data_IF_411691589854
#
_entry.id   IF_411691589854
#
_cell.length_a   1.000
_cell.length_b   1.000
_cell.length_c   1.000
_cell.angle_alpha   90.00
_cell.angle_beta   90.00
_cell.angle_gamma   90.00
#
_symmetry.space_group_name_H-M   'P 1'
#
loop_
_entity.id
_entity.type
_entity.pdbx_description
1 polymer ?
2 non-polymer ?
3 non-polymer ?
4 water ?
#
# COMPACT_ATOMS: atom_id res chain seq x y z
N UNK A 3 19.64 -29.20 -10.69
CA UNK A 3 20.98 -28.94 -11.30
C UNK A 3 20.81 -28.15 -12.59
N UNK A 4 19.68 -28.32 -13.24
CA UNK A 4 19.37 -27.54 -14.43
C UNK A 4 18.95 -26.15 -13.99
N UNK A 5 19.48 -25.14 -14.66
CA UNK A 5 19.17 -23.77 -14.30
C UNK A 5 17.97 -23.28 -15.11
N UNK A 6 17.18 -22.46 -14.45
CA UNK A 6 16.01 -21.85 -15.07
C UNK A 6 16.44 -20.79 -16.07
N UNK A 7 15.54 -20.45 -17.02
CA UNK A 7 15.77 -19.36 -17.96
C UNK A 7 16.05 -18.07 -17.20
N UNK A 8 17.04 -17.31 -17.66
CA UNK A 8 17.48 -16.07 -17.01
C UNK A 8 17.34 -14.88 -17.97
N UNK A 9 16.73 -13.79 -17.50
CA UNK A 9 16.57 -12.61 -18.34
C UNK A 9 17.92 -11.94 -18.67
N UNK A 10 17.96 -11.28 -19.82
CA UNK A 10 19.17 -10.59 -20.29
C UNK A 10 19.60 -9.47 -19.34
N UNK A 11 20.83 -8.99 -19.48
CA UNK A 11 21.36 -7.97 -18.61
C UNK A 11 21.82 -8.56 -17.28
N UNK A 12 21.82 -7.73 -16.26
CA UNK A 12 22.19 -8.21 -14.92
C UNK A 12 23.69 -8.33 -14.73
N UNK A 13 24.43 -7.49 -15.42
CA UNK A 13 25.88 -7.57 -15.38
C UNK A 13 26.50 -6.59 -14.37
N UNK A 14 25.67 -5.98 -13.53
CA UNK A 14 26.12 -5.00 -12.54
C UNK A 14 26.57 -5.75 -11.29
N UNK A 15 27.04 -5.01 -10.28
CA UNK A 15 27.66 -5.62 -9.11
C UNK A 15 26.76 -6.64 -8.43
N UNK A 16 25.49 -6.30 -8.29
CA UNK A 16 24.55 -7.19 -7.65
C UNK A 16 23.56 -7.80 -8.64
N UNK A 17 24.06 -8.10 -9.85
CA UNK A 17 23.26 -8.77 -10.87
C UNK A 17 22.24 -7.81 -11.46
N UNK A 18 20.97 -8.15 -11.30
CA UNK A 18 19.87 -7.32 -11.76
C UNK A 18 19.38 -6.32 -10.70
N UNK A 19 19.98 -6.34 -9.51
CA UNK A 19 19.48 -5.48 -8.44
C UNK A 19 19.52 -3.99 -8.81
N UNK A 20 20.59 -3.56 -9.46
CA UNK A 20 20.70 -2.15 -9.85
C UNK A 20 19.54 -1.74 -10.76
N UNK A 21 19.25 -2.58 -11.74
CA UNK A 21 18.13 -2.32 -12.65
C UNK A 21 16.79 -2.45 -11.92
N UNK A 22 16.72 -3.37 -10.97
CA UNK A 22 15.50 -3.54 -10.21
C UNK A 22 15.17 -2.28 -9.39
N UNK A 23 16.20 -1.52 -9.01
CA UNK A 23 16.00 -0.24 -8.35
C UNK A 23 15.52 0.81 -9.34
N UNK A 24 16.24 0.92 -10.47
CA UNK A 24 15.98 2.01 -11.40
C UNK A 24 14.76 1.82 -12.29
N UNK A 25 14.42 0.58 -12.61
CA UNK A 25 13.28 0.35 -13.49
C UNK A 25 12.77 -1.08 -13.29
N UNK A 26 12.19 -1.35 -12.11
CA UNK A 26 11.75 -2.71 -11.83
C UNK A 26 10.67 -3.20 -12.78
N UNK A 27 9.77 -2.31 -13.20
CA UNK A 27 8.69 -2.74 -14.09
C UNK A 27 9.25 -3.12 -15.47
N UNK A 28 10.19 -2.34 -15.99
CA UNK A 28 10.84 -2.70 -17.25
C UNK A 28 11.59 -4.01 -17.17
N UNK A 29 12.26 -4.23 -16.05
CA UNK A 29 12.95 -5.52 -15.85
C UNK A 29 11.95 -6.67 -15.85
N UNK A 30 10.90 -6.54 -15.04
CA UNK A 30 9.93 -7.62 -14.95
C UNK A 30 9.21 -7.87 -16.27
N UNK A 31 8.96 -6.81 -17.02
CA UNK A 31 8.31 -7.01 -18.32
C UNK A 31 9.27 -7.70 -19.27
N UNK A 32 10.57 -7.41 -19.16
CA UNK A 32 11.56 -8.06 -20.04
C UNK A 32 11.67 -9.54 -19.72
N UNK A 33 11.53 -9.90 -18.44
CA UNK A 33 11.52 -11.32 -18.07
C UNK A 33 10.40 -12.02 -18.84
N UNK A 34 9.22 -11.41 -18.83
CA UNK A 34 8.07 -12.05 -19.48
C UNK A 34 8.22 -12.05 -21.00
N UNK A 35 8.67 -10.94 -21.56
CA UNK A 35 8.85 -10.79 -23.00
C UNK A 35 9.86 -11.79 -23.55
N UNK A 36 10.97 -11.96 -22.84
CA UNK A 36 12.02 -12.88 -23.31
C UNK A 36 11.72 -14.36 -23.03
N UNK A 37 11.09 -14.63 -21.88
CA UNK A 37 11.07 -15.98 -21.33
C UNK A 37 9.68 -16.57 -21.16
N UNK A 38 8.67 -15.72 -21.10
CA UNK A 38 7.30 -16.22 -20.94
C UNK A 38 6.87 -16.26 -19.49
N UNK A 39 6.07 -17.27 -19.16
CA UNK A 39 5.37 -17.34 -17.86
C UNK A 39 6.27 -17.64 -16.66
N UNK A 40 7.45 -18.21 -16.92
CA UNK A 40 8.38 -18.52 -15.82
C UNK A 40 9.77 -18.06 -16.23
N UNK A 41 10.37 -17.14 -15.47
CA UNK A 41 11.72 -16.68 -15.82
C UNK A 41 12.39 -16.10 -14.60
N UNK A 42 13.70 -15.89 -14.66
CA UNK A 42 14.38 -15.47 -13.45
C UNK A 42 15.21 -14.21 -13.64
N UNK A 43 15.45 -13.53 -12.53
CA UNK A 43 16.44 -12.47 -12.47
C UNK A 43 17.20 -12.63 -11.14
N UNK A 44 18.38 -12.03 -11.06
CA UNK A 44 19.25 -12.21 -9.92
C UNK A 44 19.26 -10.93 -9.07
N UNK A 45 18.87 -11.09 -7.81
CA UNK A 45 18.85 -9.99 -6.87
C UNK A 45 20.01 -10.20 -5.91
N UNK A 46 21.17 -9.67 -6.26
CA UNK A 46 22.38 -9.92 -5.49
C UNK A 46 22.59 -11.44 -5.39
N UNK A 47 22.66 -11.99 -4.17
CA UNK A 47 22.86 -13.44 -4.07
C UNK A 47 21.65 -14.30 -4.44
N UNK A 48 20.48 -13.68 -4.55
CA UNK A 48 19.23 -14.43 -4.56
C UNK A 48 18.66 -14.55 -5.96
N UNK A 49 18.22 -15.73 -6.34
CA UNK A 49 17.51 -15.90 -7.59
C UNK A 49 16.04 -15.64 -7.34
N UNK A 50 15.42 -14.84 -8.19
CA UNK A 50 13.98 -14.62 -8.12
C UNK A 50 13.34 -15.32 -9.31
N UNK A 51 12.42 -16.22 -9.03
CA UNK A 51 11.65 -16.88 -10.08
C UNK A 51 10.35 -16.09 -10.25
N UNK A 52 10.31 -15.32 -11.34
CA UNK A 52 9.14 -14.49 -11.62
C UNK A 52 8.12 -15.23 -12.47
N UNK A 53 6.95 -15.40 -11.88
CA UNK A 53 5.83 -16.06 -12.52
C UNK A 53 4.88 -15.02 -13.08
N UNK A 54 4.27 -15.33 -14.22
CA UNK A 54 3.26 -14.44 -14.78
C UNK A 54 2.25 -15.23 -15.59
N UNK A 55 1.11 -14.60 -15.87
CA UNK A 55 0.04 -15.28 -16.60
C UNK A 55 -0.83 -16.08 -15.64
N UNK A 56 -2.02 -16.45 -16.11
CA UNK A 56 -3.01 -17.05 -15.23
C UNK A 56 -2.59 -18.39 -14.61
N UNK A 57 -2.00 -19.28 -15.41
CA UNK A 57 -1.65 -20.61 -14.91
C UNK A 57 -0.60 -20.54 -13.79
N UNK A 58 0.48 -19.80 -14.05
CA UNK A 58 1.58 -19.71 -13.09
C UNK A 58 1.14 -18.88 -11.89
N UNK A 59 0.39 -17.82 -12.13
CA UNK A 59 -0.14 -17.05 -11.01
C UNK A 59 -1.05 -17.87 -10.10
N UNK A 60 -1.85 -18.76 -10.69
CA UNK A 60 -2.77 -19.58 -9.88
C UNK A 60 -1.95 -20.46 -8.93
N UNK A 61 -0.87 -21.05 -9.44
CA UNK A 61 0.04 -21.80 -8.58
C UNK A 61 0.53 -20.93 -7.43
N UNK A 62 1.02 -19.73 -7.78
CA UNK A 62 1.58 -18.82 -6.77
C UNK A 62 0.56 -18.48 -5.68
N UNK A 63 -0.63 -18.10 -6.13
CA UNK A 63 -1.65 -17.59 -5.20
C UNK A 63 -2.38 -18.63 -4.38
N UNK A 64 -2.47 -19.86 -4.91
CA UNK A 64 -3.17 -20.92 -4.18
C UNK A 64 -2.25 -21.66 -3.20
N UNK A 65 -0.96 -21.34 -3.27
CA UNK A 65 0.01 -21.99 -2.38
C UNK A 65 -0.14 -21.43 -0.97
N UNK A 66 -0.18 -22.33 0.01
CA UNK A 66 -0.14 -21.94 1.41
C UNK A 66 1.31 -21.86 1.89
N UNK A 67 1.52 -21.35 3.11
CA UNK A 67 2.87 -21.07 3.59
C UNK A 67 3.70 -22.35 3.79
N UNK A 68 3.05 -23.50 3.83
CA UNK A 68 3.75 -24.78 3.89
C UNK A 68 4.52 -25.04 2.60
N UNK A 69 4.10 -24.39 1.50
CA UNK A 69 4.67 -24.62 0.18
C UNK A 69 5.47 -23.41 -0.28
N UNK A 70 4.83 -22.24 -0.23
CA UNK A 70 5.47 -20.99 -0.57
C UNK A 70 5.28 -20.06 0.61
N UNK A 71 6.37 -19.76 1.34
CA UNK A 71 6.27 -19.03 2.60
C UNK A 71 6.31 -17.51 2.38
N UNK A 72 5.25 -16.84 2.77
CA UNK A 72 5.19 -15.39 2.68
C UNK A 72 5.86 -14.73 3.90
N UNK A 73 5.89 -15.45 5.01
CA UNK A 73 6.35 -14.84 6.26
C UNK A 73 7.74 -14.21 6.19
N UNK A 74 8.68 -14.87 5.52
CA UNK A 74 10.07 -14.42 5.49
C UNK A 74 10.44 -13.73 4.17
N UNK A 75 9.44 -13.44 3.35
CA UNK A 75 9.70 -13.04 1.98
C UNK A 75 9.78 -11.53 1.80
N UNK A 76 9.59 -10.78 2.89
CA UNK A 76 9.64 -9.30 2.83
C UNK A 76 10.56 -8.76 3.94
N UNK A 77 11.85 -9.06 3.83
CA UNK A 77 12.81 -8.75 4.89
C UNK A 77 12.98 -7.26 5.19
N UNK A 78 12.55 -6.39 4.27
CA UNK A 78 12.62 -4.97 4.50
C UNK A 78 11.73 -4.57 5.67
N UNK A 79 10.82 -5.46 6.05
CA UNK A 79 9.92 -5.20 7.17
C UNK A 79 10.58 -5.43 8.52
N UNK A 80 11.63 -6.23 8.55
CA UNK A 80 12.21 -6.63 9.83
C UNK A 80 12.64 -5.45 10.71
N UNK A 81 13.40 -4.51 10.15
CA UNK A 81 13.82 -3.34 10.94
C UNK A 81 12.65 -2.42 11.29
N UNK A 82 11.55 -2.52 10.55
CA UNK A 82 10.35 -1.75 10.90
C UNK A 82 9.60 -2.33 12.10
N UNK A 83 9.33 -3.64 12.10
CA UNK A 83 8.75 -4.24 13.30
C UNK A 83 9.67 -4.03 14.50
N UNK A 84 10.98 -4.02 14.26
CA UNK A 84 11.95 -3.93 15.33
C UNK A 84 11.89 -5.10 16.29
N UNK A 85 12.41 -4.89 17.50
CA UNK A 85 12.62 -5.99 18.44
C UNK A 85 11.54 -6.14 19.50
N UNK A 86 10.78 -5.07 19.72
CA UNK A 86 9.75 -5.08 20.74
C UNK A 86 8.63 -6.04 20.40
N UNK A 87 8.05 -6.63 21.44
CA UNK A 87 6.82 -7.38 21.29
C UNK A 87 5.88 -6.98 22.39
N UNK A 88 4.66 -6.60 22.01
CA UNK A 88 3.68 -6.16 23.00
C UNK A 88 2.82 -7.35 23.37
N UNK A 89 2.17 -7.93 22.36
CA UNK A 89 1.40 -9.15 22.57
C UNK A 89 2.14 -10.34 21.99
N UNK A 90 2.61 -11.21 22.88
CA UNK A 90 3.42 -12.35 22.49
C UNK A 90 2.54 -13.46 21.95
N UNK A 91 2.91 -13.98 20.77
CA UNK A 91 2.20 -15.08 20.12
C UNK A 91 3.01 -15.53 18.92
N UNK A 92 2.47 -16.50 18.17
CA UNK A 92 3.11 -16.93 16.93
C UNK A 92 3.14 -15.79 15.93
N UNK A 93 4.07 -15.86 14.98
CA UNK A 93 4.13 -14.81 13.98
C UNK A 93 2.79 -14.57 13.30
N UNK A 94 2.06 -15.66 13.01
CA UNK A 94 0.83 -15.55 12.23
C UNK A 94 -0.23 -14.82 13.04
N UNK A 95 -0.26 -15.11 14.33
CA UNK A 95 -1.25 -14.55 15.25
C UNK A 95 -0.92 -13.09 15.54
N UNK A 96 0.36 -12.78 15.68
CA UNK A 96 0.76 -11.39 15.83
C UNK A 96 0.32 -10.57 14.60
N UNK A 97 0.34 -11.20 13.43
CA UNK A 97 -0.09 -10.55 12.22
C UNK A 97 -1.61 -10.25 12.26
N UNK A 98 -2.41 -11.26 12.63
CA UNK A 98 -3.84 -11.05 12.82
C UNK A 98 -4.08 -9.87 13.74
N UNK A 99 -3.33 -9.83 14.84
CA UNK A 99 -3.57 -8.81 15.88
C UNK A 99 -3.30 -7.39 15.42
N UNK A 100 -2.48 -7.25 14.39
CA UNK A 100 -2.19 -5.91 13.91
C UNK A 100 -3.42 -5.26 13.34
N UNK A 101 -4.27 -6.04 12.68
CA UNK A 101 -5.34 -5.44 11.85
C UNK A 101 -6.77 -5.87 12.13
N UNK A 102 -6.96 -7.07 12.64
CA UNK A 102 -8.31 -7.66 12.56
C UNK A 102 -9.41 -6.89 13.32
N UNK A 103 -9.10 -6.41 14.52
CA UNK A 103 -10.10 -5.64 15.30
C UNK A 103 -10.64 -4.49 14.48
N UNK A 104 -9.73 -3.71 13.92
CA UNK A 104 -10.11 -2.50 13.19
C UNK A 104 -10.79 -2.81 11.88
N UNK A 105 -10.57 -4.02 11.34
CA UNK A 105 -11.14 -4.38 10.03
C UNK A 105 -12.50 -5.05 10.16
N UNK A 106 -13.01 -5.19 11.39
CA UNK A 106 -14.30 -5.86 11.52
C UNK A 106 -15.40 -5.06 10.85
N UNK A 107 -16.32 -5.78 10.19
CA UNK A 107 -17.36 -5.14 9.44
C UNK A 107 -18.15 -4.12 10.26
N UNK A 108 -18.42 -4.45 11.52
CA UNK A 108 -19.24 -3.59 12.37
C UNK A 108 -18.56 -2.27 12.69
N UNK A 109 -17.26 -2.19 12.43
CA UNK A 109 -16.51 -0.95 12.70
C UNK A 109 -16.50 -0.01 11.50
N UNK A 110 -16.92 -0.52 10.34
CA UNK A 110 -16.72 0.25 9.10
C UNK A 110 -17.47 1.57 9.04
N UNK A 111 -18.72 1.59 9.50
CA UNK A 111 -19.49 2.83 9.49
C UNK A 111 -18.76 3.91 10.31
N UNK A 112 -18.29 3.56 11.50
CA UNK A 112 -17.56 4.51 12.32
C UNK A 112 -16.29 4.98 11.66
N UNK A 113 -15.57 4.07 11.01
CA UNK A 113 -14.34 4.48 10.28
C UNK A 113 -14.65 5.46 9.16
N UNK A 114 -15.76 5.23 8.45
CA UNK A 114 -16.10 6.11 7.34
C UNK A 114 -16.35 7.52 7.88
N UNK A 115 -17.02 7.62 9.03
CA UNK A 115 -17.23 8.93 9.64
C UNK A 115 -15.91 9.56 10.09
N UNK A 116 -15.04 8.74 10.67
CA UNK A 116 -13.71 9.22 11.06
C UNK A 116 -12.94 9.74 9.86
N UNK A 117 -12.97 8.99 8.77
CA UNK A 117 -12.23 9.38 7.58
C UNK A 117 -12.79 10.69 7.03
N UNK A 118 -14.11 10.79 6.95
CA UNK A 118 -14.72 12.06 6.54
C UNK A 118 -14.18 13.23 7.38
N UNK A 119 -14.17 13.06 8.71
CA UNK A 119 -13.71 14.14 9.59
C UNK A 119 -12.26 14.48 9.32
N UNK A 120 -11.43 13.48 9.04
CA UNK A 120 -10.01 13.75 8.82
C UNK A 120 -9.81 14.54 7.53
N UNK A 121 -10.60 14.21 6.50
CA UNK A 121 -10.47 14.93 5.25
C UNK A 121 -10.91 16.37 5.45
N UNK A 122 -12.03 16.58 6.13
CA UNK A 122 -12.47 17.95 6.34
C UNK A 122 -11.43 18.74 7.16
N UNK A 123 -10.79 18.09 8.14
CA UNK A 123 -9.74 18.81 8.88
C UNK A 123 -8.58 19.21 7.98
N UNK A 124 -8.23 18.32 7.05
CA UNK A 124 -7.07 18.55 6.19
C UNK A 124 -7.31 19.67 5.16
N UNK A 125 -8.57 19.88 4.78
CA UNK A 125 -8.87 20.90 3.78
C UNK A 125 -9.43 22.16 4.43
N UNK A 126 -9.44 22.17 5.76
CA UNK A 126 -10.11 23.25 6.49
C UNK A 126 -9.53 24.63 6.16
N UNK A 127 -8.22 24.70 5.90
CA UNK A 127 -7.58 25.99 5.60
C UNK A 127 -7.40 26.26 4.09
N UNK A 128 -8.07 25.48 3.25
CA UNK A 128 -7.82 25.59 1.79
C UNK A 128 -8.36 26.89 1.20
N UNK A 129 -9.44 27.41 1.77
CA UNK A 129 -10.04 28.63 1.21
C UNK A 129 -10.60 28.44 -0.19
N UNK A 130 -10.67 29.52 -0.96
CA UNK A 130 -11.36 29.49 -2.23
C UNK A 130 -10.57 28.77 -3.32
N UNK A 131 -9.25 28.89 -3.29
CA UNK A 131 -8.44 28.35 -4.38
C UNK A 131 -6.99 28.29 -3.93
N UNK A 132 -6.20 27.43 -4.56
CA UNK A 132 -4.81 27.26 -4.14
C UNK A 132 -4.18 26.08 -4.86
N UNK A 133 -3.05 25.66 -4.36
CA UNK A 133 -2.30 24.57 -4.97
C UNK A 133 -1.83 23.62 -3.88
N UNK A 134 -1.82 22.32 -4.20
CA UNK A 134 -1.28 21.33 -3.28
C UNK A 134 -0.28 20.47 -4.02
N UNK A 135 0.57 19.80 -3.26
CA UNK A 135 1.36 18.71 -3.86
C UNK A 135 0.73 17.40 -3.41
N UNK A 136 0.42 16.50 -4.36
CA UNK A 136 -0.32 15.30 -3.99
C UNK A 136 0.37 14.39 -2.98
N UNK A 137 1.69 14.22 -3.09
CA UNK A 137 2.38 13.38 -2.11
C UNK A 137 2.30 14.04 -0.73
N UNK A 138 2.62 15.33 -0.64
CA UNK A 138 2.57 15.99 0.67
C UNK A 138 1.17 15.90 1.28
N UNK A 139 0.16 16.13 0.45
CA UNK A 139 -1.22 16.16 0.96
C UNK A 139 -1.70 14.77 1.35
N UNK A 140 -1.63 13.83 0.40
CA UNK A 140 -2.14 12.49 0.71
C UNK A 140 -1.32 11.69 1.71
N UNK A 141 0.00 11.87 1.71
CA UNK A 141 0.78 11.16 2.70
C UNK A 141 0.40 11.61 4.11
N UNK A 142 0.24 12.92 4.30
CA UNK A 142 -0.16 13.43 5.62
C UNK A 142 -1.59 13.02 5.96
N UNK A 143 -2.52 13.23 5.01
CA UNK A 143 -3.91 12.86 5.25
C UNK A 143 -4.02 11.42 5.72
N UNK A 144 -3.30 10.52 5.06
CA UNK A 144 -3.48 9.10 5.36
C UNK A 144 -2.75 8.66 6.63
N UNK A 145 -1.78 9.46 7.10
CA UNK A 145 -1.32 9.26 8.48
C UNK A 145 -2.44 9.47 9.48
N UNK A 146 -3.24 10.53 9.25
CA UNK A 146 -4.34 10.84 10.14
C UNK A 146 -5.49 9.85 10.03
N UNK A 147 -5.83 9.43 8.82
CA UNK A 147 -6.88 8.42 8.69
C UNK A 147 -6.46 7.09 9.28
N UNK A 148 -5.22 6.66 8.99
CA UNK A 148 -4.73 5.39 9.51
C UNK A 148 -4.59 5.39 11.04
N UNK A 149 -4.01 6.45 11.59
CA UNK A 149 -3.87 6.50 13.05
C UNK A 149 -5.22 6.58 13.74
N UNK A 150 -6.11 7.43 13.22
CA UNK A 150 -7.41 7.61 13.89
C UNK A 150 -8.23 6.32 13.85
N UNK A 151 -8.21 5.61 12.72
CA UNK A 151 -9.02 4.38 12.58
C UNK A 151 -8.41 3.17 13.27
N UNK A 152 -7.10 3.02 13.14
CA UNK A 152 -6.41 1.85 13.71
C UNK A 152 -6.01 1.98 15.17
N UNK A 153 -5.62 3.18 15.58
CA UNK A 153 -5.14 3.33 16.94
C UNK A 153 -6.14 4.07 17.80
N UNK A 154 -6.62 5.19 17.31
CA UNK A 154 -7.70 5.89 17.98
C UNK A 154 -7.68 7.37 17.67
N UNK A 155 -8.84 8.02 17.77
CA UNK A 155 -8.93 9.44 17.51
C UNK A 155 -8.11 10.27 18.52
N UNK A 156 -8.16 9.86 19.79
CA UNK A 156 -7.41 10.58 20.80
C UNK A 156 -5.92 10.62 20.46
N UNK A 157 -5.40 9.49 19.98
CA UNK A 157 -4.00 9.39 19.60
C UNK A 157 -3.74 10.24 18.35
N UNK A 158 -4.59 10.10 17.34
CA UNK A 158 -4.39 10.94 16.15
C UNK A 158 -4.36 12.43 16.50
N UNK A 159 -5.19 12.85 17.45
CA UNK A 159 -5.27 14.26 17.79
C UNK A 159 -3.97 14.80 18.40
N UNK A 160 -3.07 13.89 18.80
CA UNK A 160 -1.76 14.29 19.32
C UNK A 160 -0.65 14.19 18.30
N UNK A 161 -1.01 13.83 17.08
CA UNK A 161 -0.08 13.77 15.97
C UNK A 161 -0.16 15.04 15.13
N UNK A 162 0.96 15.36 14.48
CA UNK A 162 0.97 16.45 13.51
C UNK A 162 1.87 16.07 12.35
N UNK A 163 2.29 17.07 11.59
CA UNK A 163 3.08 16.82 10.38
C UNK A 163 4.39 16.10 10.63
N UNK A 164 4.96 16.24 11.83
CA UNK A 164 6.24 15.61 12.16
C UNK A 164 6.15 14.08 12.05
N UNK A 165 5.09 13.51 12.62
CA UNK A 165 4.88 12.09 12.49
C UNK A 165 4.87 11.65 11.02
N UNK A 166 4.16 12.39 10.17
CA UNK A 166 4.10 12.02 8.76
C UNK A 166 5.47 12.11 8.08
N UNK A 167 6.23 13.15 8.39
CA UNK A 167 7.53 13.30 7.77
C UNK A 167 8.44 12.14 8.16
N UNK A 168 8.43 11.79 9.45
CA UNK A 168 9.24 10.67 9.88
C UNK A 168 8.77 9.32 9.32
N UNK A 169 7.46 9.13 9.25
CA UNK A 169 6.93 7.87 8.72
C UNK A 169 7.37 7.71 7.27
N UNK A 170 7.39 8.81 6.52
CA UNK A 170 7.85 8.75 5.12
C UNK A 170 9.28 8.25 5.00
N UNK A 171 10.15 8.73 5.90
CA UNK A 171 11.55 8.32 5.89
C UNK A 171 11.66 6.84 6.23
N UNK A 172 10.77 6.36 7.09
CA UNK A 172 10.72 4.95 7.43
C UNK A 172 10.41 4.14 6.18
N UNK A 173 9.40 4.57 5.43
CA UNK A 173 9.02 3.88 4.20
C UNK A 173 10.11 3.92 3.15
N UNK A 174 10.89 5.00 3.16
CA UNK A 174 12.02 5.10 2.23
C UNK A 174 13.17 4.17 2.58
N UNK A 175 13.11 3.57 3.77
CA UNK A 175 14.16 2.64 4.19
C UNK A 175 13.93 1.22 3.71
N UNK A 176 13.30 1.07 2.54
CA UNK A 176 12.94 -0.24 2.00
C UNK A 176 13.63 -0.57 0.67
N UNK A 177 14.87 -0.08 0.51
CA UNK A 177 15.64 -0.37 -0.70
C UNK A 177 15.75 -1.88 -0.92
N UNK A 178 15.77 -2.31 -2.19
CA UNK A 178 15.81 -3.76 -2.40
C UNK A 178 17.09 -4.44 -1.92
N UNK A 179 18.10 -3.65 -1.59
CA UNK A 179 19.29 -4.18 -0.90
C UNK A 179 18.89 -4.95 0.37
N UNK A 180 17.64 -4.80 0.81
CA UNK A 180 17.16 -5.50 1.99
C UNK A 180 17.07 -7.01 1.80
N UNK A 181 17.05 -7.43 0.53
CA UNK A 181 17.16 -8.85 0.21
C UNK A 181 18.60 -9.34 0.38
N UNK A 182 19.57 -8.42 0.37
CA UNK A 182 20.92 -8.76 0.83
C UNK A 182 20.89 -8.86 2.36
N UNK A 183 20.66 -7.71 2.99
CA UNK A 183 20.70 -7.57 4.44
C UNK A 183 20.06 -6.23 4.75
N UNK A 184 18.94 -6.23 5.51
CA UNK A 184 18.31 -4.93 5.76
C UNK A 184 19.06 -4.03 6.73
N UNK A 185 20.22 -4.49 7.21
CA UNK A 185 21.00 -3.68 8.14
C UNK A 185 22.34 -3.18 7.55
N UNK A 186 22.49 -3.31 6.23
CA UNK A 186 23.69 -2.84 5.55
C UNK A 186 23.87 -1.32 5.75
N UNK A 187 25.14 -0.87 5.75
CA UNK A 187 25.48 0.53 6.00
C UNK A 187 25.27 1.44 4.79
N UNK A 188 24.03 1.52 4.31
CA UNK A 188 23.70 2.47 3.25
C UNK A 188 22.87 3.62 3.82
N UNK A 189 22.96 4.78 3.19
CA UNK A 189 22.35 6.02 3.72
C UNK A 189 20.83 5.92 3.98
N UNK A 190 20.09 5.30 3.08
CA UNK A 190 18.64 5.21 3.25
C UNK A 190 18.25 4.31 4.44
N UNK A 191 19.05 3.29 4.70
CA UNK A 191 18.85 2.44 5.88
C UNK A 191 19.16 3.22 7.17
N UNK A 192 20.20 4.05 7.10
CA UNK A 192 20.56 4.91 8.24
C UNK A 192 19.44 5.89 8.54
N UNK A 193 18.88 6.49 7.49
CA UNK A 193 17.82 7.46 7.68
C UNK A 193 16.55 6.77 8.22
N UNK A 194 16.32 5.55 7.77
CA UNK A 194 15.22 4.73 8.29
C UNK A 194 15.35 4.58 9.81
N UNK A 195 16.53 4.17 10.24
CA UNK A 195 16.78 3.95 11.67
C UNK A 195 16.63 5.22 12.49
N UNK A 196 17.14 6.34 11.96
CA UNK A 196 17.01 7.61 12.67
C UNK A 196 15.53 8.00 12.78
N UNK A 197 14.77 7.78 11.70
CA UNK A 197 13.36 8.14 11.67
C UNK A 197 12.57 7.29 12.68
N UNK A 198 12.91 6.02 12.77
CA UNK A 198 12.24 5.18 13.74
C UNK A 198 12.51 5.71 15.15
N UNK A 199 13.77 6.08 15.44
CA UNK A 199 14.06 6.68 16.74
C UNK A 199 13.24 7.95 16.98
N UNK A 200 13.08 8.77 15.95
CA UNK A 200 12.27 9.97 16.08
C UNK A 200 10.80 9.67 16.39
N UNK A 201 10.27 8.60 15.79
CA UNK A 201 8.88 8.22 16.04
C UNK A 201 8.72 7.70 17.47
N UNK A 202 9.69 6.92 17.94
CA UNK A 202 9.67 6.47 19.33
C UNK A 202 9.66 7.69 20.27
N UNK A 203 10.46 8.71 19.93
CA UNK A 203 10.51 9.89 20.77
C UNK A 203 9.19 10.65 20.80
N UNK A 204 8.50 10.72 19.67
CA UNK A 204 7.18 11.38 19.63
C UNK A 204 6.19 10.66 20.52
N UNK A 205 6.19 9.34 20.47
CA UNK A 205 5.27 8.56 21.30
C UNK A 205 5.65 8.69 22.77
N UNK A 206 6.95 8.63 23.09
CA UNK A 206 7.36 8.87 24.48
C UNK A 206 6.84 10.22 25.00
N UNK A 207 6.93 11.27 24.17
CA UNK A 207 6.49 12.60 24.58
C UNK A 207 4.98 12.55 24.85
N UNK A 208 4.24 11.82 24.02
CA UNK A 208 2.81 11.69 24.23
C UNK A 208 2.52 10.95 25.53
N UNK A 209 3.23 9.86 25.77
CA UNK A 209 3.04 9.07 26.97
C UNK A 209 3.32 9.94 28.21
N UNK A 210 4.40 10.71 28.18
CA UNK A 210 4.76 11.50 29.36
C UNK A 210 3.70 12.57 29.61
N UNK A 211 3.24 13.20 28.53
CA UNK A 211 2.23 14.22 28.63
C UNK A 211 0.95 13.68 29.24
N UNK A 212 0.63 12.42 28.95
CA UNK A 212 -0.60 11.85 29.49
C UNK A 212 -0.52 11.47 30.97
N UNK A 213 0.68 11.23 31.47
CA UNK A 213 0.81 10.83 32.86
C UNK A 213 0.37 12.01 33.73
N UNK A 214 0.76 13.19 33.29
CA UNK A 214 0.50 14.41 34.05
C UNK A 214 -0.94 14.86 33.96
N UNK A 215 -1.72 14.25 33.08
CA UNK A 215 -3.18 14.45 33.03
C UNK A 215 -3.89 13.20 33.51
N UNK A 223 -9.74 6.47 27.17
CA UNK A 223 -8.87 5.36 27.53
C UNK A 223 -8.50 4.62 26.26
N UNK A 224 -8.05 5.35 25.24
CA UNK A 224 -7.71 4.72 23.98
C UNK A 224 -6.71 3.60 24.17
N UNK A 225 -6.28 3.01 23.06
CA UNK A 225 -5.38 1.88 23.09
C UNK A 225 -4.06 2.22 23.79
N UNK A 226 -3.59 3.45 23.60
CA UNK A 226 -2.36 3.88 24.25
C UNK A 226 -2.56 3.96 25.76
N UNK A 227 -3.71 4.50 26.20
CA UNK A 227 -3.99 4.51 27.65
C UNK A 227 -3.97 3.10 28.25
N UNK A 228 -4.58 2.14 27.54
CA UNK A 228 -4.58 0.76 28.00
C UNK A 228 -3.16 0.24 28.16
N UNK A 229 -2.34 0.45 27.13
CA UNK A 229 -0.97 -0.06 27.17
C UNK A 229 -0.13 0.63 28.23
N UNK A 230 -0.33 1.92 28.43
CA UNK A 230 0.41 2.66 29.47
C UNK A 230 0.11 2.09 30.85
N UNK A 231 -1.12 1.63 31.03
CA UNK A 231 -1.59 1.24 32.35
C UNK A 231 -1.14 -0.16 32.74
N UNK A 232 -0.68 -0.95 31.78
CA UNK A 232 -0.29 -2.33 32.08
C UNK A 232 0.95 -2.35 32.96
N UNK A 233 0.87 -3.05 34.09
CA UNK A 233 1.97 -3.10 35.04
C UNK A 233 2.66 -4.44 35.06
N UNK A 234 3.97 -4.45 35.25
CA UNK A 234 4.68 -5.69 35.52
C UNK A 234 4.43 -6.08 36.97
N UNK A 235 4.90 -7.26 37.35
CA UNK A 235 4.63 -7.80 38.69
C UNK A 235 5.00 -6.84 39.82
N UNK A 236 6.08 -6.09 39.67
CA UNK A 236 6.56 -5.21 40.73
C UNK A 236 5.86 -3.86 40.80
N UNK A 237 5.14 -3.50 39.74
CA UNK A 237 4.52 -2.17 39.63
C UNK A 237 5.15 -1.28 38.57
N UNK A 238 6.28 -1.72 38.02
CA UNK A 238 6.92 -0.96 36.96
C UNK A 238 6.06 -1.09 35.71
N UNK A 239 5.96 -0.03 34.91
CA UNK A 239 5.16 -0.19 33.70
C UNK A 239 5.72 -1.33 32.85
N UNK A 240 4.83 -2.14 32.28
CA UNK A 240 5.29 -3.28 31.50
C UNK A 240 5.89 -2.91 30.14
N UNK A 241 5.33 -1.88 29.50
CA UNK A 241 5.73 -1.57 28.11
C UNK A 241 6.50 -0.26 27.93
N UNK A 242 7.57 -0.34 27.14
CA UNK A 242 8.36 0.85 26.84
C UNK A 242 7.79 1.62 25.67
N UNK A 243 8.25 2.87 25.51
CA UNK A 243 7.90 3.63 24.33
C UNK A 243 8.31 2.89 23.04
N UNK A 244 9.48 2.24 23.04
CA UNK A 244 9.91 1.52 21.82
C UNK A 244 8.96 0.38 21.47
N UNK A 245 8.53 -0.36 22.48
CA UNK A 245 7.65 -1.50 22.25
C UNK A 245 6.32 -1.02 21.69
N UNK A 246 5.76 -0.01 22.36
CA UNK A 246 4.47 0.52 21.94
C UNK A 246 4.59 1.09 20.52
N UNK A 247 5.62 1.89 20.29
CA UNK A 247 5.80 2.54 18.99
C UNK A 247 5.96 1.49 17.89
N UNK A 248 6.74 0.44 18.13
CA UNK A 248 6.89 -0.60 17.12
C UNK A 248 5.54 -1.18 16.72
N UNK A 249 4.69 -1.43 17.71
CA UNK A 249 3.37 -1.98 17.39
C UNK A 249 2.54 -1.01 16.59
N UNK A 250 2.53 0.26 17.00
CA UNK A 250 1.72 1.26 16.30
C UNK A 250 2.21 1.44 14.87
N UNK A 251 3.52 1.54 14.69
CA UNK A 251 4.08 1.66 13.36
C UNK A 251 3.65 0.49 12.49
N UNK A 252 3.73 -0.72 13.04
CA UNK A 252 3.38 -1.91 12.26
C UNK A 252 1.89 -1.99 11.98
N UNK A 253 1.05 -1.48 12.88
CA UNK A 253 -0.39 -1.45 12.64
C UNK A 253 -0.75 -0.54 11.48
N UNK A 254 0.02 0.51 11.29
CA UNK A 254 -0.33 1.53 10.31
C UNK A 254 0.28 1.28 8.94
N UNK A 255 1.24 0.37 8.86
CA UNK A 255 2.13 0.31 7.71
C UNK A 255 1.39 -0.09 6.45
N UNK A 256 0.66 -1.20 6.48
CA UNK A 256 0.03 -1.70 5.25
C UNK A 256 -0.91 -0.69 4.63
N UNK A 257 -1.69 -0.03 5.46
CA UNK A 257 -2.71 0.88 4.95
C UNK A 257 -2.15 2.23 4.57
N UNK A 258 -0.99 2.61 5.10
CA UNK A 258 -0.53 3.94 4.79
C UNK A 258 -0.06 4.16 3.33
N UNK A 259 0.97 3.46 2.91
CA UNK A 259 1.52 3.74 1.58
C UNK A 259 0.51 3.41 0.50
N UNK A 260 -0.32 2.40 0.76
CA UNK A 260 -1.29 2.02 -0.24
C UNK A 260 -2.41 3.05 -0.36
N UNK A 261 -2.95 3.50 0.76
CA UNK A 261 -4.00 4.52 0.69
C UNK A 261 -3.50 5.83 0.14
N UNK A 262 -2.30 6.23 0.55
CA UNK A 262 -1.72 7.46 0.06
C UNK A 262 -1.58 7.44 -1.46
N UNK A 263 -0.92 6.39 -1.96
CA UNK A 263 -0.71 6.27 -3.42
C UNK A 263 -2.01 6.09 -4.19
N UNK A 264 -2.89 5.24 -3.69
CA UNK A 264 -4.13 4.99 -4.40
C UNK A 264 -5.00 6.25 -4.49
N UNK A 265 -5.03 7.04 -3.41
CA UNK A 265 -5.77 8.31 -3.46
C UNK A 265 -5.14 9.25 -4.49
N UNK A 266 -3.82 9.36 -4.48
CA UNK A 266 -3.14 10.25 -5.44
C UNK A 266 -3.45 9.86 -6.88
N UNK A 267 -3.31 8.57 -7.17
CA UNK A 267 -3.51 8.10 -8.53
C UNK A 267 -4.98 8.15 -8.97
N UNK A 268 -5.90 7.96 -8.02
CA UNK A 268 -7.32 8.11 -8.36
C UNK A 268 -7.57 9.56 -8.80
N UNK A 269 -7.01 10.53 -8.04
CA UNK A 269 -7.22 11.93 -8.43
C UNK A 269 -6.53 12.25 -9.76
N UNK A 270 -5.31 11.72 -9.94
CA UNK A 270 -4.62 11.95 -11.20
C UNK A 270 -5.42 11.39 -12.39
N UNK A 271 -5.94 10.17 -12.28
CA UNK A 271 -6.64 9.60 -13.41
C UNK A 271 -7.93 10.36 -13.68
N UNK A 272 -8.59 10.83 -12.62
CA UNK A 272 -9.80 11.62 -12.82
C UNK A 272 -9.45 12.89 -13.60
N UNK A 273 -8.36 13.55 -13.22
CA UNK A 273 -7.98 14.80 -13.90
C UNK A 273 -7.55 14.54 -15.34
N UNK A 274 -6.92 13.39 -15.59
CA UNK A 274 -6.47 13.04 -16.96
C UNK A 274 -7.64 12.64 -17.86
N UNK A 275 -8.77 12.28 -17.27
CA UNK A 275 -9.93 11.74 -18.00
C UNK A 275 -11.17 12.47 -17.56
N UNK A 276 -11.36 13.65 -18.12
CA UNK A 276 -12.38 14.53 -17.59
C UNK A 276 -13.81 14.04 -17.84
N UNK A 277 -13.99 13.13 -18.81
CA UNK A 277 -15.29 12.52 -19.00
C UNK A 277 -15.65 11.60 -17.82
N UNK A 278 -14.67 10.86 -17.33
CA UNK A 278 -14.88 10.03 -16.12
C UNK A 278 -15.10 10.94 -14.90
N UNK A 279 -14.31 11.99 -14.81
CA UNK A 279 -14.42 12.92 -13.68
C UNK A 279 -15.84 13.50 -13.66
N UNK A 280 -16.33 13.98 -14.80
CA UNK A 280 -17.69 14.53 -14.88
C UNK A 280 -18.76 13.52 -14.46
N UNK A 281 -18.62 12.27 -14.90
CA UNK A 281 -19.56 11.22 -14.56
C UNK A 281 -19.54 10.95 -13.04
N UNK A 282 -18.35 10.95 -12.45
CA UNK A 282 -18.23 10.72 -11.01
C UNK A 282 -18.89 11.86 -10.21
N UNK A 283 -18.66 13.11 -10.63
CA UNK A 283 -19.26 14.26 -9.96
C UNK A 283 -20.78 14.15 -10.01
N UNK A 284 -21.32 13.86 -11.19
CA UNK A 284 -22.76 13.76 -11.31
C UNK A 284 -23.29 12.69 -10.37
N UNK A 285 -22.62 11.54 -10.36
CA UNK A 285 -23.05 10.44 -9.52
C UNK A 285 -23.02 10.82 -8.03
N UNK A 286 -21.97 11.50 -7.61
CA UNK A 286 -21.88 11.86 -6.19
C UNK A 286 -22.96 12.86 -5.82
N UNK A 287 -23.19 13.83 -6.69
CA UNK A 287 -24.19 14.86 -6.42
C UNK A 287 -25.56 14.19 -6.31
N UNK A 288 -25.85 13.23 -7.20
CA UNK A 288 -27.17 12.58 -7.17
C UNK A 288 -27.31 11.70 -5.93
N UNK A 289 -26.26 10.94 -5.62
CA UNK A 289 -26.32 10.00 -4.53
C UNK A 289 -26.52 10.73 -3.20
N UNK A 290 -25.74 11.77 -2.98
CA UNK A 290 -25.80 12.48 -1.70
C UNK A 290 -27.04 13.36 -1.62
N UNK A 291 -27.75 13.44 -2.73
CA UNK A 291 -29.03 14.12 -2.74
C UNK A 291 -30.10 13.47 -1.89
N UNK A 292 -29.86 12.24 -1.40
CA UNK A 292 -30.80 11.63 -0.45
C UNK A 292 -30.62 12.12 0.99
N UNK A 293 -29.60 12.94 1.21
CA UNK A 293 -29.36 13.50 2.55
C UNK A 293 -28.65 12.59 3.53
N UNK A 294 -28.28 11.39 3.09
CA UNK A 294 -27.54 10.47 3.99
C UNK A 294 -26.05 10.81 4.07
N UNK A 295 -25.41 10.42 5.18
CA UNK A 295 -24.04 10.78 5.44
C UNK A 295 -23.04 9.96 4.60
N UNK A 296 -21.80 10.44 4.59
CA UNK A 296 -20.69 9.65 4.02
C UNK A 296 -20.61 8.28 4.72
N UNK A 297 -20.88 8.22 6.03
CA UNK A 297 -20.79 6.95 6.73
C UNK A 297 -21.82 5.91 6.23
N UNK A 298 -22.89 6.41 5.62
CA UNK A 298 -23.84 5.56 4.90
C UNK A 298 -23.36 5.22 3.50
N UNK A 299 -23.08 6.25 2.71
CA UNK A 299 -22.76 6.02 1.29
C UNK A 299 -21.42 5.35 1.02
N UNK A 300 -20.42 5.59 1.88
CA UNK A 300 -19.09 5.00 1.60
C UNK A 300 -19.06 3.50 1.80
N UNK A 301 -20.13 2.95 2.39
CA UNK A 301 -20.25 1.49 2.59
C UNK A 301 -21.14 0.82 1.55
N UNK A 302 -21.59 1.62 0.60
CA UNK A 302 -22.56 1.13 -0.38
C UNK A 302 -22.12 1.51 -1.78
N UNK A 303 -22.85 1.03 -2.79
CA UNK A 303 -22.40 1.21 -4.16
C UNK A 303 -22.24 2.69 -4.55
N UNK A 304 -21.08 3.02 -5.12
CA UNK A 304 -20.89 4.29 -5.83
C UNK A 304 -20.20 3.88 -7.12
N UNK A 305 -20.98 3.40 -8.10
CA UNK A 305 -20.38 2.57 -9.16
C UNK A 305 -19.36 3.28 -10.04
N UNK A 306 -19.61 4.52 -10.48
CA UNK A 306 -18.64 5.16 -11.38
C UNK A 306 -17.32 5.38 -10.66
N UNK A 307 -17.39 5.83 -9.41
CA UNK A 307 -16.17 6.05 -8.65
C UNK A 307 -15.46 4.73 -8.41
N UNK A 308 -16.22 3.70 -8.06
CA UNK A 308 -15.59 2.40 -7.82
C UNK A 308 -14.89 1.86 -9.06
N UNK A 309 -15.47 2.08 -10.23
CA UNK A 309 -14.84 1.60 -11.46
C UNK A 309 -13.59 2.39 -11.81
N UNK A 310 -13.62 3.68 -11.52
CA UNK A 310 -12.43 4.51 -11.65
C UNK A 310 -11.34 3.99 -10.70
N UNK A 311 -11.71 3.67 -9.47
CA UNK A 311 -10.74 3.14 -8.52
C UNK A 311 -10.19 1.78 -8.99
N UNK A 312 -11.07 0.89 -9.45
CA UNK A 312 -10.58 -0.41 -9.96
C UNK A 312 -9.57 -0.22 -11.07
N UNK A 313 -9.85 0.73 -11.97
CA UNK A 313 -8.96 0.93 -13.15
C UNK A 313 -7.65 1.58 -12.72
N UNK A 314 -7.73 2.45 -11.72
CA UNK A 314 -6.54 3.07 -11.17
C UNK A 314 -5.63 2.02 -10.50
N UNK A 315 -6.24 1.09 -9.76
CA UNK A 315 -5.49 0.00 -9.16
C UNK A 315 -4.90 -0.94 -10.20
N UNK A 316 -5.61 -1.15 -11.31
CA UNK A 316 -5.08 -2.01 -12.35
C UNK A 316 -3.82 -1.39 -12.94
N UNK A 317 -3.88 -0.08 -13.22
CA UNK A 317 -2.77 0.61 -13.89
C UNK A 317 -1.62 0.97 -12.93
N UNK A 318 -1.95 1.22 -11.67
CA UNK A 318 -0.98 1.71 -10.69
C UNK A 318 -1.04 0.91 -9.40
N UNK A 319 -0.81 -0.41 -9.49
CA UNK A 319 -0.95 -1.23 -8.29
C UNK A 319 0.10 -0.82 -7.25
N UNK A 320 -0.34 -0.54 -6.01
CA UNK A 320 0.63 -0.02 -5.06
C UNK A 320 1.76 -0.96 -4.68
N UNK A 321 1.52 -2.27 -4.78
CA UNK A 321 2.59 -3.28 -4.63
C UNK A 321 2.81 -3.82 -6.04
N UNK A 322 4.01 -3.61 -6.58
CA UNK A 322 4.29 -4.02 -7.96
C UNK A 322 4.88 -5.42 -8.08
N UNK A 323 5.31 -5.97 -6.94
CA UNK A 323 5.83 -7.33 -6.88
C UNK A 323 5.43 -7.96 -5.54
N UNK A 324 5.11 -9.26 -5.59
CA UNK A 324 4.73 -10.04 -4.40
C UNK A 324 5.71 -11.19 -4.32
N UNK A 325 6.08 -11.60 -3.11
CA UNK A 325 7.22 -12.49 -2.92
C UNK A 325 6.88 -13.65 -2.00
N UNK A 326 7.54 -14.79 -2.25
CA UNK A 326 7.46 -15.95 -1.36
C UNK A 326 8.83 -16.61 -1.35
N UNK A 327 9.07 -17.47 -0.37
CA UNK A 327 10.26 -18.33 -0.35
C UNK A 327 9.77 -19.76 -0.48
N UNK A 328 10.30 -20.50 -1.45
CA UNK A 328 9.84 -21.86 -1.69
C UNK A 328 10.31 -22.73 -0.53
N UNK A 329 9.42 -23.56 -0.01
CA UNK A 329 9.76 -24.46 1.11
C UNK A 329 10.04 -25.88 0.60
N UNK A 330 9.90 -26.07 -0.70
CA UNK A 330 10.14 -27.35 -1.34
C UNK A 330 10.35 -27.22 -2.82
N UNK A 331 10.36 -28.35 -3.52
CA UNK A 331 10.52 -28.31 -4.98
C UNK A 331 9.15 -28.40 -5.67
N UNK A 332 8.99 -27.62 -6.72
CA UNK A 332 7.73 -27.59 -7.46
C UNK A 332 8.04 -27.48 -8.92
N UNK A 333 7.11 -27.92 -9.76
CA UNK A 333 7.31 -27.76 -11.18
C UNK A 333 6.19 -26.88 -11.72
N UNK A 334 6.56 -25.88 -12.51
CA UNK A 334 5.60 -25.01 -13.15
C UNK A 334 5.94 -24.96 -14.63
N UNK A 335 5.06 -25.51 -15.46
CA UNK A 335 5.32 -25.54 -16.89
C UNK A 335 6.67 -26.16 -17.22
N UNK A 336 7.01 -27.24 -16.53
CA UNK A 336 8.24 -27.96 -16.81
C UNK A 336 9.49 -27.36 -16.17
N UNK A 337 9.35 -26.19 -15.56
CA UNK A 337 10.47 -25.55 -14.88
C UNK A 337 10.46 -25.87 -13.40
N UNK A 338 11.60 -26.24 -12.84
CA UNK A 338 11.63 -26.66 -11.44
C UNK A 338 12.07 -25.55 -10.50
N UNK A 339 11.20 -25.26 -9.54
CA UNK A 339 11.51 -24.32 -8.48
C UNK A 339 12.12 -25.13 -7.36
N UNK A 340 13.23 -24.62 -6.79
CA UNK A 340 13.90 -25.34 -5.70
C UNK A 340 13.69 -24.69 -4.36
N UNK A 341 13.80 -25.50 -3.32
CA UNK A 341 13.73 -25.01 -1.96
C UNK A 341 14.68 -23.84 -1.78
N UNK A 342 14.18 -22.78 -1.15
CA UNK A 342 14.97 -21.59 -0.91
C UNK A 342 14.87 -20.50 -1.96
N UNK A 343 14.41 -20.86 -3.16
CA UNK A 343 14.20 -19.90 -4.23
C UNK A 343 13.23 -18.83 -3.77
N UNK A 344 13.49 -17.58 -4.15
CA UNK A 344 12.47 -16.55 -4.04
C UNK A 344 11.56 -16.75 -5.24
N UNK A 345 10.25 -16.67 -5.01
CA UNK A 345 9.27 -16.85 -6.08
C UNK A 345 8.38 -15.61 -6.04
N UNK A 346 8.13 -15.01 -7.20
CA UNK A 346 7.45 -13.73 -7.25
C UNK A 346 6.33 -13.73 -8.27
N UNK A 347 5.33 -12.88 -8.00
CA UNK A 347 4.32 -12.56 -8.99
C UNK A 347 4.28 -11.04 -9.04
N UNK A 348 3.85 -10.48 -10.16
CA UNK A 348 3.88 -9.03 -10.28
C UNK A 348 2.53 -8.47 -10.69
N UNK A 349 1.87 -7.75 -9.80
CA UNK A 349 0.66 -7.07 -10.23
C UNK A 349 0.92 -6.06 -11.36
N UNK A 350 2.07 -5.39 -11.35
CA UNK A 350 2.36 -4.38 -12.38
C UNK A 350 2.30 -5.01 -13.76
N UNK A 351 2.93 -6.17 -13.90
CA UNK A 351 2.94 -6.89 -15.18
C UNK A 351 1.62 -7.63 -15.46
N UNK A 352 1.15 -8.38 -14.47
CA UNK A 352 -0.05 -9.20 -14.73
C UNK A 352 -1.27 -8.37 -15.08
N UNK A 353 -1.38 -7.23 -14.43
CA UNK A 353 -2.53 -6.35 -14.61
C UNK A 353 -2.58 -5.74 -16.01
N UNK A 354 -1.52 -5.90 -16.80
CA UNK A 354 -1.51 -5.37 -18.16
C UNK A 354 -1.31 -6.43 -19.24
N UNK A 355 -1.51 -7.70 -18.91
CA UNK A 355 -1.42 -8.76 -19.93
C UNK A 355 -2.46 -8.48 -21.03
N UNK A 356 -2.00 -8.36 -22.27
CA UNK A 356 -2.91 -7.84 -23.32
C UNK A 356 -4.02 -8.82 -23.72
N UNK A 357 -3.79 -10.11 -23.55
CA UNK A 357 -4.87 -11.06 -23.84
C UNK A 357 -6.03 -10.94 -22.85
N UNK A 358 -5.72 -10.52 -21.63
CA UNK A 358 -6.67 -10.57 -20.54
C UNK A 358 -7.36 -9.21 -20.41
N UNK A 359 -6.62 -8.14 -20.68
CA UNK A 359 -7.15 -6.78 -20.53
C UNK A 359 -6.99 -6.04 -21.83
N UNK A 360 -8.01 -6.10 -22.70
CA UNK A 360 -7.86 -5.44 -23.99
C UNK A 360 -7.40 -3.99 -23.84
N UNK A 361 -6.41 -3.60 -24.65
CA UNK A 361 -5.88 -2.24 -24.63
C UNK A 361 -5.39 -1.95 -23.21
N UNK A 362 -4.44 -2.74 -22.72
CA UNK A 362 -4.09 -2.74 -21.29
C UNK A 362 -3.50 -1.42 -20.78
N UNK A 363 -2.98 -0.57 -21.67
CA UNK A 363 -2.39 0.67 -21.21
C UNK A 363 -3.39 1.81 -21.16
N UNK A 364 -4.62 1.53 -21.59
CA UNK A 364 -5.65 2.55 -21.60
C UNK A 364 -6.51 2.51 -20.32
N UNK A 365 -6.94 3.70 -19.91
CA UNK A 365 -7.82 3.88 -18.76
C UNK A 365 -9.26 3.71 -19.23
N UNK A 366 -9.87 2.60 -18.84
CA UNK A 366 -11.21 2.25 -19.31
C UNK A 366 -12.01 1.69 -18.11
N UNK A 367 -12.60 2.59 -17.32
CA UNK A 367 -13.36 2.11 -16.15
C UNK A 367 -14.53 1.23 -16.55
N UNK A 368 -15.05 1.40 -17.75
CA UNK A 368 -16.13 0.51 -18.23
C UNK A 368 -15.77 -0.98 -18.19
N UNK A 369 -14.47 -1.30 -18.11
CA UNK A 369 -14.02 -2.72 -17.97
C UNK A 369 -14.70 -3.42 -16.84
N UNK A 370 -15.13 -2.65 -15.83
CA UNK A 370 -15.60 -3.23 -14.58
C UNK A 370 -17.12 -3.15 -14.44
N UNK A 371 -17.78 -2.58 -15.45
CA UNK A 371 -19.23 -2.48 -15.39
C UNK A 371 -19.81 -3.90 -15.44
N UNK A 372 -21.06 -4.05 -14.98
CA UNK A 372 -21.66 -5.36 -14.73
C UNK A 372 -21.61 -6.33 -15.93
N UNK A 373 -21.81 -5.81 -17.14
CA UNK A 373 -21.69 -6.72 -18.30
C UNK A 373 -20.28 -7.25 -18.56
N UNK A 374 -19.26 -6.52 -18.09
CA UNK A 374 -17.88 -6.84 -18.45
C UNK A 374 -17.07 -7.51 -17.31
N UNK A 375 -17.02 -6.85 -16.17
CA UNK A 375 -16.41 -7.41 -14.98
C UNK A 375 -15.04 -8.04 -15.24
N UNK A 376 -14.14 -7.28 -15.87
CA UNK A 376 -12.81 -7.84 -16.16
C UNK A 376 -11.99 -8.19 -14.91
N UNK A 377 -12.29 -7.52 -13.80
CA UNK A 377 -11.66 -7.86 -12.51
C UNK A 377 -12.06 -9.25 -12.06
N UNK A 378 -13.36 -9.52 -12.11
CA UNK A 378 -13.86 -10.80 -11.61
C UNK A 378 -13.52 -11.95 -12.55
N UNK A 379 -13.54 -11.69 -13.86
CA UNK A 379 -13.25 -12.74 -14.84
C UNK A 379 -11.80 -13.19 -14.75
N UNK A 380 -10.91 -12.24 -14.53
CA UNK A 380 -9.48 -12.55 -14.56
C UNK A 380 -8.98 -12.84 -13.15
N UNK A 381 -9.45 -13.95 -12.60
CA UNK A 381 -9.23 -14.21 -11.16
C UNK A 381 -7.77 -14.24 -10.76
N UNK A 382 -6.89 -14.65 -11.66
CA UNK A 382 -5.49 -14.84 -11.28
C UNK A 382 -4.55 -13.80 -11.88
N UNK A 383 -5.11 -12.87 -12.65
CA UNK A 383 -4.27 -11.84 -13.28
C UNK A 383 -4.68 -10.39 -13.00
N UNK A 384 -5.93 -10.17 -12.53
CA UNK A 384 -6.29 -8.84 -12.03
C UNK A 384 -5.95 -8.90 -10.53
N UNK A 385 -4.75 -8.45 -10.17
CA UNK A 385 -4.22 -8.76 -8.85
C UNK A 385 -3.68 -7.58 -8.02
N UNK A 386 -4.33 -6.40 -8.07
CA UNK A 386 -3.78 -5.32 -7.24
C UNK A 386 -3.89 -5.63 -5.74
N UNK A 387 -4.86 -6.48 -5.36
CA UNK A 387 -5.01 -6.90 -3.96
C UNK A 387 -4.50 -8.33 -3.75
N UNK A 388 -3.69 -8.84 -4.66
CA UNK A 388 -3.30 -10.25 -4.60
C UNK A 388 -4.50 -11.16 -4.87
N UNK A 389 -4.42 -12.41 -4.40
CA UNK A 389 -5.45 -13.39 -4.70
C UNK A 389 -5.20 -14.63 -3.87
N UNK A 390 -6.17 -15.54 -3.87
CA UNK A 390 -6.01 -16.80 -3.15
C UNK A 390 -5.73 -16.63 -1.67
N UNK A 391 -4.76 -17.41 -1.19
CA UNK A 391 -4.54 -17.59 0.25
C UNK A 391 -4.23 -16.32 1.02
N UNK A 392 -3.48 -15.40 0.41
CA UNK A 392 -3.03 -14.20 1.12
C UNK A 392 -3.66 -12.92 0.55
N UNK A 393 -4.79 -13.07 -0.13
CA UNK A 393 -5.50 -11.90 -0.68
C UNK A 393 -5.72 -10.85 0.39
N UNK A 394 -5.55 -9.59 0.01
CA UNK A 394 -5.58 -8.49 0.96
C UNK A 394 -6.81 -8.50 1.86
N UNK A 395 -6.59 -8.57 3.18
CA UNK A 395 -7.70 -8.49 4.13
C UNK A 395 -8.17 -7.05 4.34
N UNK A 396 -7.37 -6.09 3.90
CA UNK A 396 -7.73 -4.66 4.05
C UNK A 396 -8.49 -4.07 2.87
N UNK A 397 -8.80 -4.88 1.86
CA UNK A 397 -9.37 -4.33 0.61
C UNK A 397 -10.69 -3.60 0.83
N UNK A 398 -11.60 -4.18 1.62
CA UNK A 398 -12.88 -3.53 1.84
C UNK A 398 -12.69 -2.18 2.55
N UNK A 399 -11.83 -2.17 3.56
CA UNK A 399 -11.48 -0.92 4.24
C UNK A 399 -10.91 0.12 3.27
N UNK A 400 -9.96 -0.32 2.44
CA UNK A 400 -9.29 0.58 1.51
C UNK A 400 -10.25 1.21 0.52
N UNK A 401 -11.17 0.39 0.00
CA UNK A 401 -12.16 0.87 -0.95
C UNK A 401 -13.14 1.83 -0.28
N UNK A 402 -13.62 1.46 0.91
CA UNK A 402 -14.47 2.37 1.69
C UNK A 402 -13.73 3.72 1.90
N UNK A 403 -12.44 3.67 2.20
CA UNK A 403 -11.70 4.89 2.50
C UNK A 403 -11.57 5.80 1.28
N UNK A 404 -11.32 5.21 0.11
CA UNK A 404 -11.31 6.02 -1.11
C UNK A 404 -12.68 6.65 -1.34
N UNK A 405 -13.74 5.85 -1.17
CA UNK A 405 -15.07 6.39 -1.36
C UNK A 405 -15.35 7.53 -0.39
N UNK A 406 -14.95 7.37 0.86
CA UNK A 406 -15.18 8.45 1.86
C UNK A 406 -14.37 9.70 1.51
N UNK A 407 -13.10 9.51 1.14
CA UNK A 407 -12.22 10.65 0.88
C UNK A 407 -12.76 11.46 -0.29
N UNK A 408 -13.06 10.75 -1.39
CA UNK A 408 -13.51 11.45 -2.59
C UNK A 408 -14.95 11.96 -2.53
N UNK A 409 -15.78 11.32 -1.71
CA UNK A 409 -17.10 11.88 -1.41
C UNK A 409 -16.98 13.29 -0.84
N UNK A 410 -15.98 13.52 0.00
CA UNK A 410 -15.75 14.86 0.51
C UNK A 410 -15.03 15.75 -0.50
N UNK A 411 -13.86 15.31 -0.95
CA UNK A 411 -13.04 16.19 -1.80
C UNK A 411 -13.77 16.67 -3.04
N UNK A 412 -14.41 15.74 -3.76
CA UNK A 412 -14.99 16.06 -5.07
C UNK A 412 -16.30 16.83 -5.00
N UNK A 413 -16.92 16.84 -3.83
CA UNK A 413 -18.12 17.65 -3.66
C UNK A 413 -17.77 19.05 -3.19
N UNK A 414 -16.60 19.22 -2.57
CA UNK A 414 -16.21 20.53 -2.04
C UNK A 414 -15.35 21.33 -3.02
N UNK A 415 -14.47 20.64 -3.74
CA UNK A 415 -13.47 21.31 -4.58
C UNK A 415 -13.38 20.68 -5.95
N UNK A 416 -12.98 21.50 -6.94
CA UNK A 416 -12.65 21.06 -8.28
C UNK A 416 -11.13 21.05 -8.41
N UNK A 417 -10.60 20.05 -9.11
CA UNK A 417 -9.15 19.88 -9.24
C UNK A 417 -8.69 19.92 -10.69
N UNK A 418 -7.52 20.54 -10.89
CA UNK A 418 -6.86 20.57 -12.21
C UNK A 418 -5.36 20.32 -12.06
N UNK A 419 -4.76 19.70 -13.07
CA UNK A 419 -3.33 19.48 -13.07
C UNK A 419 -2.56 20.77 -13.26
N UNK A 420 -1.55 20.98 -12.43
CA UNK A 420 -0.75 22.20 -12.55
C UNK A 420 0.58 21.90 -13.27
N UNK A 421 0.75 20.65 -13.68
CA UNK A 421 1.91 20.26 -14.47
C UNK A 421 1.43 19.36 -15.61
N UNK A 422 2.32 19.01 -16.57
CA UNK A 422 1.87 18.21 -17.70
C UNK A 422 1.30 16.89 -17.21
N UNK A 423 0.22 16.43 -17.82
CA UNK A 423 -0.39 15.19 -17.36
C UNK A 423 0.57 14.00 -17.36
N UNK A 424 1.53 13.99 -18.27
CA UNK A 424 2.46 12.88 -18.39
C UNK A 424 3.58 12.93 -17.34
N UNK A 425 3.64 14.04 -16.59
CA UNK A 425 4.72 14.27 -15.62
C UNK A 425 4.47 13.65 -14.26
N UNK A 426 3.24 13.18 -14.01
CA UNK A 426 2.94 12.52 -12.76
C UNK A 426 3.44 11.09 -12.86
N UNK A 427 4.20 10.67 -11.86
CA UNK A 427 4.84 9.35 -11.94
C UNK A 427 5.20 8.86 -10.55
N UNK A 428 5.44 7.56 -10.44
CA UNK A 428 5.91 6.95 -9.20
C UNK A 428 7.44 6.89 -9.17
N UNK A 429 7.94 6.86 -7.93
CA UNK A 429 9.31 6.48 -7.61
C UNK A 429 9.22 5.00 -7.24
N UNK A 430 9.83 4.15 -8.08
CA UNK A 430 9.81 2.72 -7.84
C UNK A 430 11.13 2.18 -7.31
N UNK A 431 11.97 3.05 -6.78
CA UNK A 431 13.31 2.65 -6.34
C UNK A 431 13.36 1.91 -4.99
N UNK A 432 12.25 1.96 -4.25
CA UNK A 432 12.14 1.24 -2.99
C UNK A 432 11.03 0.20 -3.08
N UNK A 433 11.08 -0.80 -2.21
CA UNK A 433 10.04 -1.82 -2.20
C UNK A 433 8.69 -1.23 -1.85
N UNK A 434 8.70 -0.05 -1.23
CA UNK A 434 7.47 0.68 -0.98
C UNK A 434 7.42 1.81 -2.01
N UNK A 435 6.50 1.67 -2.95
CA UNK A 435 6.36 2.62 -4.04
C UNK A 435 5.73 3.90 -3.52
N UNK A 436 6.27 5.03 -3.94
CA UNK A 436 5.74 6.33 -3.56
C UNK A 436 5.62 7.20 -4.79
N UNK A 437 4.64 8.09 -4.80
CA UNK A 437 4.54 9.09 -5.84
C UNK A 437 5.79 9.95 -5.86
N UNK A 438 6.31 10.22 -7.05
CA UNK A 438 7.42 11.16 -7.19
C UNK A 438 6.92 12.60 -7.08
N UNK A 439 7.84 13.49 -6.69
CA UNK A 439 7.55 14.93 -6.70
C UNK A 439 8.37 15.59 -7.80
N UNK A 440 7.85 16.69 -8.35
CA UNK A 440 6.60 17.35 -7.95
C UNK A 440 5.32 16.69 -8.46
N UNK A 441 4.24 16.89 -7.73
CA UNK A 441 2.92 16.46 -8.15
C UNK A 441 1.94 17.57 -7.83
N UNK A 442 2.14 18.71 -8.49
CA UNK A 442 1.36 19.93 -8.19
C UNK A 442 -0.03 19.91 -8.80
N UNK A 443 -1.02 20.26 -8.00
CA UNK A 443 -2.41 20.25 -8.45
C UNK A 443 -3.10 21.52 -7.96
N UNK A 444 -3.88 22.18 -8.82
CA UNK A 444 -4.70 23.34 -8.42
C UNK A 444 -6.07 22.90 -7.91
N UNK A 445 -6.60 23.62 -6.93
CA UNK A 445 -7.98 23.41 -6.52
C UNK A 445 -8.73 24.71 -6.49
N UNK A 446 -10.05 24.59 -6.59
CA UNK A 446 -10.94 25.75 -6.48
C UNK A 446 -12.27 25.26 -5.93
N UNK A 447 -12.86 26.04 -5.04
CA UNK A 447 -14.14 25.65 -4.46
C UNK A 447 -15.20 25.45 -5.53
N UNK A 448 -16.00 24.40 -5.39
CA UNK A 448 -17.12 24.21 -6.29
C UNK A 448 -18.21 25.23 -6.01
N UNK A 449 -18.77 25.77 -7.08
CA UNK A 449 -19.86 26.73 -6.99
C UNK A 449 -21.18 25.99 -7.22
#
# INVERSE_FOLDING_TARGET
>A
MSAVALPRVSGGHDEHGHLEEFRTDPIGLMQRVRDELGDVGTFQLAGKQVVLLSGSHANEFFFRAGDDDLDQAKAYPFMTPIFGEGVVFDASPERRKEMLHNAALRGEQMKGHAATIEDQVRRMIADWGEAGEIDLLDFFAELTIYTSSACLIGKKFRDQLDGRFAKLYHELERGTDPLAYVDPYLPIESFRRRDEARNGLVALVADIMNGRIANPPTDKSDRDMLDVLIAVKAETGTPRFSADEITGMFISMMFAGHHTSSGTASWTLIELMRHRDAYAAVIDELDELYGDGRSVSFHALRQIPQLENVLKETLRLHPPLIILMRVAKGEFEVQGHRIHEGDLVAASPAISNRIPEDFPDPHDFVPARYEQPRQEDLLNRWTWIPFGAGRHRCVGAAFAIMQIKAIFSVLLREYEFEMAQPPESYRNDHSKMVVQLAQPAAVRYRRRTGVHHHH
#
